data_IF_901256284385
#
_entry.id   IF_901256284385
#
_cell.length_a   1.000
_cell.length_b   1.000
_cell.length_c   1.000
_cell.angle_alpha   90.00
_cell.angle_beta   90.00
_cell.angle_gamma   90.00
#
_symmetry.space_group_name_H-M   'P 1'
#
loop_
_entity.id
_entity.type
_entity.pdbx_description
1 polymer ?
#
# COMPACT_ATOMS: atom_id res chain seq x y z
N UNK A 1 -45.23 7.40 21.33
CA UNK A 1 -43.88 8.21 20.72
C UNK A 1 -43.24 7.22 20.17
N UNK A 2 -43.08 7.73 18.51
CA UNK A 2 -42.26 6.66 17.54
C UNK A 2 -40.87 7.23 18.01
N UNK A 3 -40.24 6.05 17.80
CA UNK A 3 -38.65 5.76 18.11
C UNK A 3 -38.12 5.70 16.93
N UNK A 4 -37.27 6.49 16.42
CA UNK A 4 -36.73 6.73 15.05
C UNK A 4 -35.73 5.72 15.13
N UNK A 5 -35.10 4.51 14.80
CA UNK A 5 -34.52 3.59 14.51
C UNK A 5 -33.11 4.11 13.41
N UNK A 6 -33.15 5.29 13.29
CA UNK A 6 -32.33 5.55 11.93
C UNK A 6 -30.55 5.23 12.55
N UNK A 7 -29.99 5.36 13.87
CA UNK A 7 -28.78 4.81 14.06
C UNK A 7 -28.59 3.41 14.01
N UNK A 8 -29.40 2.33 14.02
CA UNK A 8 -29.02 0.77 13.87
C UNK A 8 -28.39 -0.12 12.95
N UNK A 9 -28.98 0.85 11.92
CA UNK A 9 -28.68 0.36 10.17
C UNK A 9 -27.75 0.89 9.38
N UNK A 10 -27.02 2.31 9.82
CA UNK A 10 -25.86 2.93 9.55
C UNK A 10 -24.83 2.08 9.93
N UNK A 11 -24.50 2.08 11.37
CA UNK A 11 -23.55 1.44 12.20
C UNK A 11 -23.71 -0.24 11.45
N UNK A 12 -24.65 -0.47 11.26
CA UNK A 12 -24.31 -2.41 10.56
C UNK A 12 -24.23 -2.52 9.43
N UNK A 13 -24.26 -1.72 8.20
CA UNK A 13 -23.89 -1.33 7.23
C UNK A 13 -22.21 -0.81 7.11
N UNK A 14 -21.83 -0.52 7.64
CA UNK A 14 -20.97 0.55 8.00
C UNK A 14 -19.30 -1.20 8.09
N UNK A 15 -20.25 -1.59 9.62
CA UNK A 15 -19.40 -2.91 9.79
C UNK A 15 -19.26 -4.07 8.98
N UNK A 16 -20.53 -3.96 8.14
CA UNK A 16 -20.63 -5.26 7.17
C UNK A 16 -19.23 -4.60 5.93
N UNK A 17 -19.16 -3.41 5.33
CA UNK A 17 -18.96 -2.84 4.61
C UNK A 17 -17.19 -3.10 5.08
N UNK A 18 -16.22 -2.63 6.11
CA UNK A 18 -15.26 -2.83 6.67
C UNK A 18 -14.71 -3.96 6.19
N UNK A 19 -15.72 -5.05 7.13
CA UNK A 19 -15.12 -6.88 6.83
C UNK A 19 -15.19 -7.51 5.27
N UNK A 20 -15.82 -7.04 4.48
CA UNK A 20 -15.90 -7.29 3.29
C UNK A 20 -14.28 -6.78 2.57
N UNK A 21 -14.09 -5.51 3.00
CA UNK A 21 -13.13 -5.17 2.22
C UNK A 21 -11.39 -5.52 3.04
N UNK A 22 -11.62 -5.84 4.14
CA UNK A 22 -10.72 -6.04 4.85
C UNK A 22 -10.62 -7.57 4.38
N UNK A 23 -11.66 -8.52 3.63
CA UNK A 23 -11.46 -9.98 3.47
C UNK A 23 -10.94 -9.83 2.17
N UNK A 24 -10.88 -8.51 1.01
CA UNK A 24 -10.44 -8.80 0.27
C UNK A 24 -9.46 -8.52 -0.39
N UNK A 25 -8.77 -7.78 1.34
CA UNK A 25 -7.34 -7.06 0.75
C UNK A 25 -6.76 -8.23 1.45
N UNK A 26 -6.86 -9.37 2.07
CA UNK A 26 -6.01 -10.02 2.85
C UNK A 26 -6.14 -10.89 1.23
N UNK A 27 -7.36 -11.31 0.56
CA UNK A 27 -7.22 -12.35 -0.70
C UNK A 27 -6.28 -11.76 -1.64
N UNK A 28 -5.79 -10.92 -1.77
CA UNK A 28 -5.10 -10.10 -2.39
C UNK A 28 -4.09 -9.89 -1.80
N UNK A 29 -3.26 -10.33 -1.36
CA UNK A 29 -2.31 -10.14 -0.41
C UNK A 29 -1.84 -11.86 -0.60
N UNK A 30 -2.59 -12.48 0.31
CA UNK A 30 -2.12 -14.22 0.07
C UNK A 30 -1.78 -14.89 -1.62
N UNK A 31 -2.61 -14.08 -2.33
CA UNK A 31 -1.83 -14.46 -4.13
C UNK A 31 -0.68 -13.57 -4.48
N UNK A 32 -0.71 -12.63 -4.05
CA UNK A 32 1.02 -11.59 -4.42
C UNK A 32 2.17 -12.90 -3.31
N UNK A 33 1.61 -12.85 -2.04
CA UNK A 33 2.96 -13.67 -1.26
C UNK A 33 2.97 -14.88 -1.88
N UNK A 34 2.14 -15.71 -2.11
CA UNK A 34 2.11 -17.15 -3.02
C UNK A 34 3.49 -17.15 -4.01
N UNK A 35 2.96 -16.18 -5.27
CA UNK A 35 4.07 -15.57 -6.59
C UNK A 35 5.11 -15.17 -5.84
N UNK A 36 5.53 -13.86 -4.70
CA UNK A 36 6.63 -13.63 -3.93
C UNK A 36 7.60 -14.87 -4.08
N UNK A 37 6.82 -15.30 -2.96
CA UNK A 37 7.90 -17.38 -2.63
C UNK A 37 8.22 -17.85 -3.71
N UNK A 38 7.37 -17.77 -4.93
CA UNK A 38 8.03 -18.87 -6.18
C UNK A 38 8.87 -17.75 -6.86
N UNK A 39 9.38 -16.66 -6.11
CA UNK A 39 9.87 -15.52 -7.27
C UNK A 39 11.04 -14.93 -6.28
N UNK A 40 11.65 -15.80 -5.52
CA UNK A 40 12.58 -15.73 -4.64
C UNK A 40 13.94 -14.52 -5.16
N UNK A 41 14.20 -15.27 -6.13
CA UNK A 41 15.88 -14.91 -6.87
C UNK A 41 15.42 -13.36 -7.57
N UNK A 42 14.10 -13.14 -7.95
CA UNK A 42 14.07 -11.55 -8.69
C UNK A 42 14.36 -10.20 -7.86
N UNK A 43 14.87 -9.82 -7.79
CA UNK A 43 15.26 -8.31 -7.34
C UNK A 43 13.54 -7.67 -7.53
N UNK A 44 13.12 -7.57 -8.69
CA UNK A 44 11.67 -7.27 -8.68
C UNK A 44 10.98 -7.84 -9.92
N UNK A 45 9.41 -7.70 -8.77
CA UNK A 45 8.35 -8.70 -9.39
C UNK A 45 7.34 -8.17 -10.34
N UNK A 46 6.90 -8.20 -11.17
CA UNK A 46 5.70 -7.12 -12.04
C UNK A 46 4.90 -8.13 -11.91
N UNK A 47 3.66 -7.89 -10.98
CA UNK A 47 2.40 -8.54 -10.91
C UNK A 47 0.96 -7.71 -11.82
N UNK A 48 0.51 -8.34 -12.49
CA UNK A 48 -1.16 -7.94 -13.54
C UNK A 48 -1.98 -8.58 -12.43
N UNK A 49 -3.06 -7.81 -11.99
CA UNK A 49 -4.02 -8.19 -11.31
C UNK A 49 -5.34 -7.44 -11.59
N UNK A 50 -5.90 -7.87 -12.24
CA UNK A 50 -7.56 -6.85 -12.87
C UNK A 50 -8.05 -7.33 -11.95
N UNK A 51 -8.22 -7.81 -10.87
CA UNK A 51 -8.83 -8.05 -9.76
C UNK A 51 -8.55 -6.57 -8.47
N UNK A 52 -7.48 -5.83 -8.98
CA UNK A 52 -6.75 -5.03 -8.03
C UNK A 52 -7.86 -3.64 -8.44
N UNK A 53 -7.49 -3.47 -10.00
CA UNK A 53 -8.19 -2.47 -10.84
C UNK A 53 -9.52 -2.02 -10.81
N UNK A 54 -10.54 -3.55 -9.81
CA UNK A 54 -11.73 -3.29 -9.72
C UNK A 54 -11.99 -3.22 -8.42
N UNK A 55 -11.16 -3.25 -7.01
CA UNK A 55 -10.95 -2.59 -5.92
C UNK A 55 -11.22 -1.14 -5.87
N UNK A 56 -11.81 -0.95 -5.00
CA UNK A 56 -11.58 0.28 -4.35
C UNK A 56 -10.44 1.08 -4.21
N UNK A 57 -10.63 2.58 -4.37
CA UNK A 57 -8.70 3.14 -3.60
C UNK A 57 -8.42 2.61 -2.42
N UNK A 58 -9.41 2.55 -1.55
CA UNK A 58 -9.00 1.86 0.20
C UNK A 58 -8.25 0.38 0.20
N UNK A 59 -8.64 -0.53 -0.58
CA UNK A 59 -8.42 -1.68 -0.87
C UNK A 59 -7.07 -1.51 -1.61
N UNK A 60 -6.84 -0.74 -2.70
CA UNK A 60 -5.68 -0.30 -3.62
C UNK A 60 -4.58 -0.09 -2.56
N UNK A 61 -4.84 1.13 -1.87
CA UNK A 61 -4.02 1.55 -1.10
C UNK A 61 -3.65 0.76 0.15
N UNK A 62 -4.46 0.45 0.55
CA UNK A 62 -3.94 -1.37 1.76
C UNK A 62 -2.70 -1.65 1.02
N UNK A 63 -2.92 -2.40 -0.26
CA UNK A 63 -1.84 -3.27 -1.06
C UNK A 63 -0.96 -2.44 -1.20
N UNK A 64 -0.83 -1.50 -1.79
CA UNK A 64 0.25 -1.03 -2.00
C UNK A 64 0.97 -0.33 -0.76
N UNK A 65 0.65 0.18 0.53
CA UNK A 65 1.16 0.18 1.73
C UNK A 65 2.09 -0.82 2.12
N UNK A 66 1.27 -2.40 2.31
CA UNK A 66 1.70 -3.56 2.83
C UNK A 66 2.83 -4.15 1.88
N UNK A 67 3.00 -3.60 0.65
CA UNK A 67 3.76 -4.55 -0.37
C UNK A 67 5.09 -2.89 -0.46
N UNK A 68 4.71 -1.82 -0.34
CA UNK A 68 5.50 -0.54 -0.52
C UNK A 68 5.84 -0.94 -1.97
N UNK A 69 5.01 -1.15 -2.50
CA UNK A 69 4.98 -1.28 -4.29
C UNK A 69 4.40 0.16 -4.88
N UNK A 70 5.24 -0.12 -6.60
CA UNK A 70 5.00 1.07 -7.14
C UNK A 70 3.72 0.36 -8.28
N UNK A 71 3.25 1.67 -8.89
CA UNK A 71 1.53 1.24 -9.56
C UNK A 71 2.41 2.02 -10.91
N UNK A 72 2.46 1.42 -12.09
CA UNK A 72 3.00 1.98 -13.32
C UNK A 72 1.37 1.43 -14.55
N UNK A 73 0.88 2.40 -14.61
CA UNK A 73 -0.49 2.02 -15.12
C UNK A 73 -1.66 0.70 -14.16
N UNK A 74 -1.71 -0.16 -15.09
CA UNK A 74 -2.55 -1.11 -14.16
C UNK A 74 -1.61 -2.27 -14.00
N UNK A 75 0.06 -2.30 -13.99
CA UNK A 75 0.82 -3.35 -13.19
C UNK A 75 1.49 -2.65 -11.69
N UNK A 76 1.66 -3.55 -10.87
CA UNK A 76 2.10 -3.92 -9.64
C UNK A 76 3.41 -4.14 -9.53
N UNK A 77 4.47 -3.18 -9.10
CA UNK A 77 5.84 -3.65 -9.15
C UNK A 77 6.71 -3.61 -7.74
N UNK A 78 6.49 -4.66 -7.27
CA UNK A 78 7.31 -4.97 -5.98
C UNK A 78 8.96 -4.89 -6.20
N UNK A 79 9.97 -4.30 -5.54
CA UNK A 79 11.02 -4.73 -5.54
C UNK A 79 11.34 -5.45 -4.10
N UNK A 80 11.96 -6.50 -4.64
CA UNK A 80 12.25 -7.38 -3.15
C UNK A 80 14.10 -7.14 -2.67
N UNK A 81 14.09 -6.21 -2.29
CA UNK A 81 14.96 -5.14 -1.68
C UNK A 81 15.74 -5.71 -0.29
N UNK A 82 15.09 -6.89 0.05
CA UNK A 82 15.67 -7.35 1.99
C UNK A 82 15.63 -6.24 3.23
N UNK A 83 15.05 -4.98 2.53
CA UNK A 83 14.79 -3.66 3.34
C UNK A 83 16.40 -2.99 3.02
N UNK A 84 17.18 -3.06 2.11
CA UNK A 84 18.07 -2.36 1.78
C UNK A 84 18.02 -0.96 1.79
N UNK A 85 16.45 -0.69 0.82
CA UNK A 85 16.07 1.13 0.60
C UNK A 85 16.11 1.19 2.01
N UNK A 86 15.21 0.54 2.35
CA UNK A 86 14.67 0.96 3.85
C UNK A 86 15.60 1.53 5.10
N UNK A 87 16.88 0.90 4.96
CA UNK A 87 17.88 0.95 5.98
C UNK A 87 18.61 2.51 5.13
N UNK A 88 18.85 2.75 3.97
CA UNK A 88 19.72 3.31 3.04
C UNK A 88 18.58 4.89 3.92
N UNK A 89 17.59 4.49 3.60
CA UNK A 89 16.53 5.69 3.79
C UNK A 89 17.04 6.53 4.74
N UNK A 90 16.48 5.65 5.90
CA UNK A 90 17.04 5.79 7.57
C UNK A 90 18.12 6.92 7.48
N UNK A 91 19.62 5.83 7.08
CA UNK A 91 20.47 6.82 7.17
C UNK A 91 20.17 8.07 7.02
N UNK A 92 19.67 8.01 5.21
CA UNK A 92 19.73 9.68 4.51
C UNK A 92 18.72 10.22 5.90
N UNK A 93 17.44 10.61 6.68
CA UNK A 93 16.73 10.97 7.45
C UNK A 93 17.40 11.17 8.02
N UNK A 94 18.36 10.20 9.23
CA UNK A 94 18.89 10.30 10.15
C UNK A 94 20.16 11.73 9.83
N UNK A 95 20.83 12.04 8.80
CA UNK A 95 21.57 12.38 8.51
C UNK A 95 21.26 13.84 7.96
N UNK A 96 19.97 14.07 7.34
CA UNK A 96 19.34 15.12 7.37
C UNK A 96 18.82 15.98 8.54
N UNK A 97 18.42 15.14 9.30
CA UNK A 97 18.05 15.50 10.82
C UNK A 97 19.27 15.90 11.33
N UNK A 98 20.16 15.45 11.38
CA UNK A 98 21.29 16.01 12.24
C UNK A 98 22.01 16.93 11.20
N UNK A 99 21.93 17.55 10.14
CA UNK A 99 22.09 18.81 9.73
C UNK A 99 21.29 19.86 9.78
N UNK A 100 20.32 19.59 9.37
CA UNK A 100 19.14 20.35 9.73
C UNK A 100 17.61 20.04 9.79
N UNK A 101 17.74 20.11 10.85
CA UNK A 101 16.16 19.87 12.41
C UNK A 101 14.96 20.76 11.05
N UNK A 102 14.79 21.53 10.50
CA UNK A 102 14.41 22.77 9.55
C UNK A 102 13.61 21.81 8.39
N UNK A 103 14.48 20.69 7.83
CA UNK A 103 14.14 20.00 6.35
C UNK A 103 12.91 19.39 6.16
N UNK A 104 11.87 19.25 5.92
CA UNK A 104 11.41 18.23 6.05
C UNK A 104 11.39 17.04 4.84
N UNK A 105 11.48 15.99 6.05
CA UNK A 105 12.31 14.60 5.88
C UNK A 105 11.30 13.27 6.16
N UNK A 106 10.48 13.09 5.49
CA UNK A 106 9.91 12.01 6.10
C UNK A 106 10.22 10.37 5.31
N UNK A 107 9.91 9.26 6.14
CA UNK A 107 10.15 8.12 5.09
C UNK A 107 8.83 7.60 4.17
N UNK A 108 8.73 7.12 4.03
CA UNK A 108 7.70 6.67 2.64
C UNK A 108 6.34 7.34 2.37
N UNK A 109 6.70 8.79 1.75
CA UNK A 109 6.16 9.93 0.96
C UNK A 109 5.31 8.95 -0.63
N UNK A 110 4.77 8.82 -0.89
CA UNK A 110 4.36 8.76 -2.42
C UNK A 110 4.34 9.95 -3.14
N UNK A 111 5.24 9.82 -4.20
CA UNK A 111 5.52 10.24 -5.20
C UNK A 111 3.78 9.95 -6.56
N UNK A 112 3.31 11.22 -6.69
CA UNK A 112 2.17 11.07 -7.62
C UNK A 112 2.56 11.90 -8.89
N UNK A 113 3.12 10.82 -10.07
CA UNK A 113 3.47 12.05 -11.18
C UNK A 113 2.45 11.10 -12.27
N UNK A 114 1.87 11.79 -13.28
CA UNK A 114 1.42 11.85 -14.49
C UNK A 114 0.12 10.31 -13.89
N UNK A 115 -0.28 10.29 -13.25
CA UNK A 115 -1.52 9.17 -12.71
C UNK A 115 -0.88 7.89 -11.93
N UNK A 116 0.76 8.07 -11.97
CA UNK A 116 1.56 6.91 -11.52
C UNK A 116 2.16 7.17 -9.94
N UNK A 117 2.22 6.16 -9.29
CA UNK A 117 2.09 6.19 -7.73
C UNK A 117 4.13 5.38 -7.68
N UNK A 118 4.53 6.31 -7.25
CA UNK A 118 6.22 5.73 -7.04
C UNK A 118 6.58 6.05 -5.40
N UNK A 119 7.37 5.08 -5.12
CA UNK A 119 7.47 5.16 -3.61
C UNK A 119 9.26 6.08 -4.01
N UNK A 120 9.37 7.01 -3.16
CA UNK A 120 11.35 7.48 -3.28
C UNK A 120 11.66 5.86 -3.59
N UNK A 121 13.16 6.62 -4.71
CA UNK A 121 13.73 5.26 -4.55
C UNK A 121 14.77 5.19 -3.57
N UNK A 122 15.16 5.90 -2.86
CA UNK A 122 15.87 5.89 -1.62
C UNK A 122 15.16 5.79 -0.31
#
# INVERSE_FOLDING_TARGET
>A
MSVTTEGSEEISVSVTRETRQASKINQICTKIDEILTQKQNQTLVKFTLPELDECNEYVQQAVFDRYHAEMIGKDLFIKIDGGHKTRIQFKLNSSADTHNPNWFVTQCTDCKMMGNKYKPDV
#
